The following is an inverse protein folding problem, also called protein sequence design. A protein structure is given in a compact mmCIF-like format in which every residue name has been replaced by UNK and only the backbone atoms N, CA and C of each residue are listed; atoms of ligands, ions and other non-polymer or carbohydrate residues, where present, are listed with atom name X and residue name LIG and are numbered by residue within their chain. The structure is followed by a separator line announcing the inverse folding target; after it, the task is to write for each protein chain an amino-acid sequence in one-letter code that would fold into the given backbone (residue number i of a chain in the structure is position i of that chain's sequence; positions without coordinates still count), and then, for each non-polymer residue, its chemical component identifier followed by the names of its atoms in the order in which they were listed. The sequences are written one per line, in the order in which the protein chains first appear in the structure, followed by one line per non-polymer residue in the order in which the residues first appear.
data_IF_028934068435
#
_entry.id   IF_028934068435
#
_cell.length_a   1.000
_cell.length_b   1.000
_cell.length_c   1.000
_cell.angle_alpha   90.00
_cell.angle_beta   90.00
_cell.angle_gamma   90.00
#
_symmetry.space_group_name_H-M   'P 1'
#
loop_
_entity.id
_entity.type
_entity.pdbx_description
1 polymer ?
#
# COMPACT_ATOMS: atom_id res chain seq x y z
N UNK A 1 25.61 -25.75 -9.79
CA UNK A 1 24.70 -25.07 -10.08
C UNK A 1 24.98 -23.67 -9.27
N UNK A 2 24.76 -22.98 -9.61
CA UNK A 2 24.76 -21.95 -8.94
C UNK A 2 23.43 -21.63 -8.72
N UNK A 3 23.32 -21.13 -7.46
CA UNK A 3 21.93 -20.46 -7.06
C UNK A 3 22.16 -19.21 -6.65
N UNK A 4 21.91 -18.09 -7.53
CA UNK A 4 22.03 -16.78 -7.03
C UNK A 4 21.01 -16.73 -6.18
N UNK A 5 21.05 -17.02 -4.84
CA UNK A 5 19.83 -15.95 -3.51
C UNK A 5 20.54 -14.35 -3.73
N UNK A 6 19.52 -13.80 -4.37
CA UNK A 6 19.55 -12.58 -4.60
C UNK A 6 19.05 -12.40 -2.75
N UNK A 7 19.57 -11.45 -2.23
CA UNK A 7 19.34 -11.23 -0.91
C UNK A 7 18.29 -9.80 -0.98
N UNK A 8 17.12 -9.80 -1.29
CA UNK A 8 16.36 -9.34 -2.19
C UNK A 8 16.21 -8.00 -1.74
N UNK A 9 16.77 -7.58 -0.17
CA UNK A 9 17.07 -6.47 0.06
C UNK A 9 18.39 -6.95 1.32
N UNK A 10 19.00 -5.40 1.57
CA UNK A 10 20.28 -6.18 2.81
C UNK A 10 19.70 -5.73 3.44
N UNK A 11 18.36 -4.43 3.73
CA UNK A 11 18.37 -3.76 5.02
C UNK A 11 16.84 -4.01 5.33
N UNK A 12 16.09 -4.87 5.95
CA UNK A 12 14.68 -4.80 5.61
C UNK A 12 14.27 -4.82 6.99
N UNK A 13 13.10 -3.28 7.18
CA UNK A 13 13.04 -3.56 8.51
C UNK A 13 11.56 -3.71 8.62
N UNK A 14 10.89 -4.74 9.70
CA UNK A 14 9.60 -5.29 9.56
C UNK A 14 8.94 -4.82 10.76
N UNK A 15 7.53 -3.71 10.93
CA UNK A 15 7.27 -3.48 12.00
C UNK A 15 5.96 -4.35 11.68
N UNK A 16 5.57 -5.23 13.15
CA UNK A 16 4.39 -6.03 12.98
C UNK A 16 3.10 -5.83 14.27
N UNK A 17 1.75 -5.37 14.36
CA UNK A 17 0.96 -4.81 15.58
C UNK A 17 -0.14 -5.52 14.83
N UNK A 18 -0.60 -6.52 16.07
CA UNK A 18 -1.91 -6.83 16.04
C UNK A 18 -2.06 -8.02 14.54
N UNK A 19 -2.89 -7.45 13.93
CA UNK A 19 -3.28 -8.55 12.75
C UNK A 19 -2.11 -7.76 11.20
N UNK A 20 -1.36 -7.03 11.64
CA UNK A 20 -0.94 -5.59 10.46
C UNK A 20 0.37 -6.16 10.83
N UNK A 21 1.12 -5.99 9.30
CA UNK A 21 2.44 -5.87 9.46
C UNK A 21 2.88 -4.97 7.78
N UNK A 22 4.57 -4.06 8.30
CA UNK A 22 4.69 -3.29 7.46
C UNK A 22 6.16 -3.77 7.49
N UNK A 23 6.49 -3.91 6.27
CA UNK A 23 8.30 -3.70 5.97
C UNK A 23 8.67 -2.77 5.02
N UNK A 24 9.80 -1.96 5.49
CA UNK A 24 9.98 -1.23 4.84
C UNK A 24 12.02 -1.25 4.55
N UNK A 25 12.66 -0.75 3.39
CA UNK A 25 14.11 -0.74 3.21
C UNK A 25 14.62 0.42 2.80
N UNK A 26 15.69 1.11 2.49
CA UNK A 26 16.75 1.93 1.92
C UNK A 26 16.92 0.95 1.08
N UNK A 27 16.87 1.34 0.08
CA UNK A 27 17.28 1.34 -1.30
C UNK A 27 18.27 2.63 -2.28
N UNK A 28 19.17 1.94 -3.18
CA UNK A 28 19.93 2.94 -3.94
C UNK A 28 21.00 3.86 -3.30
N UNK A 29 21.65 4.24 -3.51
CA UNK A 29 23.27 4.56 -3.19
C UNK A 29 22.52 6.34 -2.86
N UNK A 30 21.34 6.43 -3.11
CA UNK A 30 20.79 8.00 -2.40
C UNK A 30 20.01 7.51 -0.73
N UNK A 31 19.67 6.45 -0.44
CA UNK A 31 19.51 5.98 0.63
C UNK A 31 17.86 6.20 0.89
N UNK A 32 17.44 6.40 -0.43
CA UNK A 32 15.80 6.14 -0.42
C UNK A 32 15.15 5.53 0.30
N UNK A 33 14.04 5.75 1.00
CA UNK A 33 13.19 4.60 1.96
C UNK A 33 12.00 4.26 0.95
N UNK A 34 11.62 2.84 0.80
CA UNK A 34 10.63 2.26 0.21
C UNK A 34 9.90 1.74 1.14
N UNK A 35 8.41 1.19 1.23
CA UNK A 35 7.74 0.24 1.81
C UNK A 35 7.75 -0.75 0.76
N UNK A 36 7.96 -1.69 1.05
CA UNK A 36 7.95 -3.00 0.50
C UNK A 36 7.28 -4.41 0.93
N UNK A 37 6.80 -3.85 1.66
CA UNK A 37 5.56 -5.27 2.24
C UNK A 37 4.23 -4.56 3.10
N UNK A 38 3.42 -4.92 3.02
CA UNK A 38 1.97 -4.31 3.68
C UNK A 38 1.43 -5.96 3.86
N UNK A 39 1.14 -6.31 4.98
CA UNK A 39 0.11 -6.96 5.40
C UNK A 39 0.38 -8.68 4.48
N UNK A 40 1.58 -9.02 4.51
CA UNK A 40 2.21 -9.91 3.43
C UNK A 40 2.57 -9.52 2.08
N UNK A 41 1.29 -8.34 1.44
CA UNK A 41 1.15 -8.28 0.03
C UNK A 41 2.73 -7.58 -0.67
N UNK A 42 3.56 -7.84 -0.92
CA UNK A 42 4.55 -7.13 -2.02
C UNK A 42 4.48 -5.76 -2.32
N UNK A 43 4.97 -4.43 -1.96
CA UNK A 43 4.38 -3.53 -2.72
C UNK A 43 5.96 -2.66 -2.62
N UNK A 44 5.82 -1.55 -3.75
CA UNK A 44 6.85 -0.32 -3.51
C UNK A 44 6.18 0.64 -3.69
N UNK A 45 6.27 1.24 -2.68
CA UNK A 45 6.02 2.94 -2.60
C UNK A 45 6.81 3.68 -1.54
N UNK A 46 7.75 5.05 -1.87
CA UNK A 46 7.80 6.04 -0.54
C UNK A 46 7.65 5.57 0.22
N UNK A 47 7.38 6.37 1.35
CA UNK A 47 6.56 6.17 2.67
C UNK A 47 5.80 7.69 2.43
N UNK A 48 5.06 7.97 3.37
CA UNK A 48 4.10 9.01 2.82
C UNK A 48 3.47 9.13 4.46
N UNK A 49 3.40 10.51 5.08
CA UNK A 49 2.30 11.16 6.02
C UNK A 49 1.19 10.46 5.97
N UNK A 50 0.39 10.40 5.09
CA UNK A 50 -0.74 9.77 4.65
C UNK A 50 -0.89 9.15 3.92
N UNK A 51 -1.64 7.78 3.55
CA UNK A 51 -1.55 6.87 3.04
C UNK A 51 -3.06 5.83 4.11
N UNK A 52 -3.59 4.92 2.41
CA UNK A 52 -4.75 4.09 2.25
C UNK A 52 -4.16 3.25 2.16
N UNK A 53 -4.35 2.03 2.58
CA UNK A 53 -4.52 0.35 2.17
C UNK A 53 -5.69 0.26 1.75
N UNK A 54 -6.06 -0.12 0.49
CA UNK A 54 -7.28 -1.08 0.38
C UNK A 54 -6.67 -2.36 0.09
N UNK A 55 -7.72 -3.16 0.59
CA UNK A 55 -8.21 -4.96 0.02
C UNK A 55 -9.17 -4.81 -0.81
N UNK A 56 -8.78 -5.48 -2.12
CA UNK A 56 -9.89 -5.91 -3.12
C UNK A 56 -9.85 -7.44 -3.15
N UNK A 57 -10.98 -7.89 -3.76
CA UNK A 57 -10.94 -9.34 -4.84
C UNK A 57 -9.80 -9.08 -6.28
N UNK A 58 -9.12 -8.82 -6.23
CA UNK A 58 -8.34 -8.31 -7.63
C UNK A 58 -9.17 -8.33 -8.56
N UNK A 59 -10.37 -7.62 -8.72
CA UNK A 59 -11.00 -7.32 -9.85
C UNK A 59 -10.41 -5.87 -10.44
N UNK A 60 -10.23 -5.72 -11.75
CA UNK A 60 -9.11 -4.50 -12.63
C UNK A 60 -10.44 -3.32 -12.68
N UNK A 61 -12.23 -3.39 -12.68
CA UNK A 61 -12.92 -2.97 -12.58
C UNK A 61 -12.57 -1.84 -11.13
N UNK A 62 -12.39 -2.54 -9.65
CA UNK A 62 -12.23 -1.66 -8.45
C UNK A 62 -11.40 -1.10 -8.08
N UNK A 63 -9.23 -1.25 -8.57
CA UNK A 63 -8.97 -0.70 -8.72
C UNK A 63 -9.03 0.38 -10.02
N UNK A 64 -9.18 0.72 -10.81
CA UNK A 64 -9.80 1.64 -11.54
C UNK A 64 -11.06 2.72 -11.02
N UNK A 65 -12.25 1.96 -10.50
CA UNK A 65 -12.82 2.99 -9.61
C UNK A 65 -12.05 4.05 -8.82
N UNK A 66 -12.07 3.21 -8.14
CA UNK A 66 -10.47 3.73 -6.82
C UNK A 66 -9.33 4.38 -7.18
N UNK A 67 -8.68 4.70 -8.15
CA UNK A 67 -8.14 5.51 -9.25
C UNK A 67 -8.63 7.09 -9.39
N UNK A 68 -10.03 6.88 -9.86
CA UNK A 68 -11.19 7.70 -10.26
C UNK A 68 -11.49 8.45 -9.39
N UNK A 69 -11.55 7.92 -8.03
CA UNK A 69 -11.67 8.71 -6.93
C UNK A 69 -11.08 10.34 -6.60
N UNK A 70 -10.65 10.66 -7.42
CA UNK A 70 -10.51 12.61 -8.11
C UNK A 70 -11.95 13.25 -7.48
N UNK A 71 -13.14 12.34 -7.31
CA UNK A 71 -14.29 13.29 -6.93
C UNK A 71 -14.25 13.13 -5.26
N UNK A 72 -13.46 12.48 -4.54
CA UNK A 72 -13.06 12.27 -3.02
C UNK A 72 -12.02 13.55 -2.47
N UNK A 73 -11.73 14.76 -3.46
CA UNK A 73 -11.13 15.42 -3.13
C UNK A 73 -9.89 15.06 -2.86
N UNK A 74 -9.03 13.50 -2.78
CA UNK A 74 -7.87 13.35 -2.20
C UNK A 74 -6.92 13.48 -3.22
N UNK A 75 -5.82 14.49 -2.92
CA UNK A 75 -4.58 14.49 -4.08
C UNK A 75 -3.59 13.82 -3.53
N UNK A 76 -3.87 12.37 -4.66
CA UNK A 76 -2.92 10.95 -4.63
C UNK A 76 -1.26 11.79 -5.08
N UNK A 77 -0.32 11.07 -4.41
CA UNK A 77 0.97 11.56 -4.86
C UNK A 77 1.53 10.29 -5.21
N UNK A 78 1.29 9.06 -4.76
CA UNK A 78 1.76 7.88 -5.24
C UNK A 78 0.74 6.89 -5.05
N UNK A 79 0.19 6.01 -5.90
CA UNK A 79 -0.34 4.93 -6.29
C UNK A 79 0.25 3.35 -6.87
N UNK A 80 0.40 2.37 -5.44
CA UNK A 80 1.46 0.68 -6.17
C UNK A 80 -0.40 -0.01 -5.50
N UNK A 81 -0.23 -0.71 -6.58
CA UNK A 81 -0.97 -2.20 -6.43
C UNK A 81 -0.17 -3.31 -6.04
N UNK A 82 0.20 -3.69 -4.87
CA UNK A 82 1.06 -4.85 -3.90
C UNK A 82 -0.33 -6.38 -4.61
N UNK A 83 0.78 -7.08 -5.06
CA UNK A 83 0.12 -8.39 -5.13
C UNK A 83 0.23 -9.39 -4.21
N UNK A 84 -1.11 -10.36 -3.60
CA UNK A 84 -0.73 -10.85 -2.83
C UNK A 84 0.31 -12.26 -3.19
N UNK A 85 0.73 -13.10 -2.20
CA UNK A 85 1.21 -14.27 -2.44
C UNK A 85 0.52 -15.43 -2.86
N UNK A 86 -0.54 -15.49 -2.58
CA UNK A 86 -1.73 -16.63 -2.32
C UNK A 86 -2.60 -16.39 -3.34
N UNK A 87 -2.33 -15.20 -4.70
CA UNK A 87 -3.00 -14.54 -5.19
C UNK A 87 -4.69 -14.52 -4.99
N UNK A 88 -4.94 -14.47 -3.94
CA UNK A 88 -6.51 -14.54 -3.69
C UNK A 88 -6.29 -12.67 -2.87
N UNK A 89 -6.60 -11.58 -3.50
CA UNK A 89 -6.86 -10.32 -3.51
C UNK A 89 -5.45 -9.65 -4.09
N UNK A 90 -5.59 -7.82 -4.29
CA UNK A 90 -4.93 -7.34 -4.49
C UNK A 90 -5.02 -6.00 -2.97
N UNK A 91 -3.64 -5.85 -2.72
CA UNK A 91 -3.67 -4.45 -1.95
C UNK A 91 -3.28 -3.29 -2.80
N UNK A 92 -4.20 -2.21 -2.50
CA UNK A 92 -3.90 -1.14 -3.11
C UNK A 92 -3.61 0.15 -2.25
N UNK A 93 -2.01 0.66 -2.20
CA UNK A 93 -1.87 1.35 -1.46
C UNK A 93 -1.65 2.96 -1.85
N UNK A 94 -2.23 3.77 -1.44
CA UNK A 94 -2.34 4.82 -2.16
C UNK A 94 -2.12 6.28 -1.00
N UNK A 95 -0.54 6.71 -1.43
CA UNK A 95 -0.17 8.09 -0.57
C UNK A 95 -0.76 9.21 -1.16
N UNK A 96 -1.19 9.97 -0.30
CA UNK A 96 -1.95 11.24 -0.19
C UNK A 96 -1.44 12.35 0.27
N UNK A 97 -1.51 13.57 -0.03
CA UNK A 97 -0.82 14.92 0.38
C UNK A 97 -1.51 14.99 1.80
N UNK A 98 -2.40 14.78 1.76
CA UNK A 98 -3.21 15.41 2.78
C UNK A 98 -3.99 14.61 3.73
N UNK A 99 -4.63 14.55 4.83
CA UNK A 99 -5.19 13.00 5.81
C UNK A 99 -6.09 13.09 5.25
N UNK A 100 -6.40 11.95 4.80
CA UNK A 100 -7.85 11.31 4.18
C UNK A 100 -8.93 11.27 5.49
N UNK A 101 -9.87 11.97 5.42
CA UNK A 101 -10.94 11.83 7.10
C UNK A 101 -11.79 10.78 6.22
N UNK A 102 -12.46 10.16 7.64
CA UNK A 102 -13.06 9.03 8.07
C UNK A 102 -14.58 8.55 6.94
N UNK A 103 -14.70 9.91 6.41
CA UNK A 103 -16.23 9.27 5.72
C UNK A 103 -15.45 9.15 4.24
N UNK A 104 -14.93 9.66 3.86
CA UNK A 104 -13.67 9.23 2.90
C UNK A 104 -13.48 7.96 2.68
N UNK A 105 -12.78 7.55 3.74
CA UNK A 105 -12.61 5.71 4.14
C UNK A 105 -13.78 5.04 3.77
N UNK A 106 -15.11 5.63 4.68
CA UNK A 106 -16.21 4.84 4.05
C UNK A 106 -16.57 4.79 2.99
N UNK A 107 -16.44 6.07 2.31
CA UNK A 107 -16.73 5.81 0.73
C UNK A 107 -16.25 4.88 0.08
N UNK A 108 -15.05 4.79 0.42
CA UNK A 108 -13.65 3.97 -0.39
C UNK A 108 -14.10 2.22 0.00
N UNK A 109 -14.29 2.03 1.39
CA UNK A 109 -15.22 0.80 1.82
C UNK A 109 -16.13 0.25 1.06
N UNK A 110 -17.34 1.27 0.61
CA UNK A 110 -18.53 0.80 0.00
C UNK A 110 -18.87 0.80 -1.33
N UNK A 111 -17.24 0.71 -2.22
CA UNK A 111 -16.87 0.70 -3.43
C UNK A 111 -16.85 -0.83 -4.00
N UNK A 112 -17.42 -1.57 -4.58
CA UNK A 112 -18.04 -2.91 -5.06
C UNK A 112 -16.42 -3.39 -5.14
N UNK A 113 -16.16 -4.78 -4.47
CA UNK A 113 -14.86 -5.34 -4.59
C UNK A 113 -14.02 -4.60 -3.72
N UNK A 114 -14.22 -3.75 -3.06
CA UNK A 114 -13.34 -3.45 -1.57
C UNK A 114 -13.72 -4.01 -0.24
N UNK A 115 -12.78 -4.41 -0.06
CA UNK A 115 -13.33 -5.79 1.48
C UNK A 115 -12.64 -4.94 2.75
N UNK A 116 -11.64 -4.24 2.66
CA UNK A 116 -10.89 -3.91 3.53
C UNK A 116 -10.50 -2.22 3.34
N UNK A 117 -10.98 -1.65 4.62
CA UNK A 117 -9.79 0.13 4.08
C UNK A 117 -9.09 0.25 5.29
N UNK A 118 -7.63 0.38 5.36
CA UNK A 118 -7.14 1.23 6.24
C UNK A 118 -6.37 2.40 6.14
N UNK A 119 -6.78 3.61 6.57
CA UNK A 119 -5.88 4.58 6.94
C UNK A 119 -4.68 4.57 7.60
N UNK A 120 -3.88 5.18 7.17
CA UNK A 120 -2.14 5.02 8.13
C UNK A 120 -1.76 6.49 8.34
N UNK A 121 -1.35 6.98 9.31
CA UNK A 121 -0.74 8.19 9.68
C UNK A 121 0.26 8.18 10.05
N UNK A 122 1.78 8.72 9.30
CA UNK A 122 2.57 8.44 10.06
C UNK A 122 2.95 10.00 9.94
N UNK A 123 4.07 9.89 11.09
CA UNK A 123 4.45 11.23 11.57
C UNK A 123 6.35 11.08 11.36
N UNK A 124 6.34 11.68 10.08
CA UNK A 124 7.32 11.15 9.43
C UNK A 124 8.05 12.65 9.71
#
# INVERSE_FOLDING_TARGET
MSTTDSLDYLNTITISGGEHSIAGTVVGLKGEHRIVMVDDHTVDIPPSEHMVVLRNDDRPESSVKLAHSRENQINITDMNVGRSIDGYGALMVISTQNSVSETVAEDLINIEGVTQCSTINLQI
#
